data_IF_325922673946
#
_entry.id   IF_325922673946
#
_cell.length_a   1.000
_cell.length_b   1.000
_cell.length_c   1.000
_cell.angle_alpha   90.00
_cell.angle_beta   90.00
_cell.angle_gamma   90.00
#
_symmetry.space_group_name_H-M   'P 1'
#
loop_
_entity.id
_entity.type
_entity.pdbx_description
1 polymer ?
#
# COMPACT_ATOMS: atom_id res chain seq x y z
N UNK A 1 41.24 -4.70 11.78
CA UNK A 1 40.77 -4.06 10.42
C UNK A 1 38.78 -4.09 10.73
N UNK A 2 38.04 -3.14 10.85
CA UNK A 2 37.04 -3.31 11.18
C UNK A 2 36.14 -3.70 9.88
N UNK A 3 34.91 -4.12 10.05
CA UNK A 3 33.96 -5.50 9.30
C UNK A 3 33.61 -4.05 8.43
N UNK A 4 33.78 -4.51 6.87
CA UNK A 4 33.06 -3.37 5.58
C UNK A 4 31.82 -3.26 5.90
N UNK A 5 31.24 -4.67 6.62
CA UNK A 5 29.46 -4.48 6.75
C UNK A 5 29.31 -3.10 8.06
N UNK A 6 30.32 -3.18 8.80
CA UNK A 6 29.92 -2.21 9.54
C UNK A 6 29.69 -0.74 9.65
N UNK A 7 30.34 -0.27 8.16
CA UNK A 7 30.32 0.84 7.54
C UNK A 7 29.09 1.11 6.71
N UNK A 8 28.28 0.99 7.30
CA UNK A 8 26.89 0.70 6.98
C UNK A 8 26.28 2.26 6.46
N UNK A 9 25.58 2.56 5.58
CA UNK A 9 25.66 3.52 5.02
C UNK A 9 24.68 4.18 5.91
N UNK A 10 24.76 5.93 6.33
CA UNK A 10 23.99 6.70 7.09
C UNK A 10 22.41 6.83 6.25
N UNK A 11 21.95 6.30 5.30
CA UNK A 11 20.82 6.29 4.93
C UNK A 11 20.21 4.76 5.00
N UNK A 12 18.99 4.85 4.74
CA UNK A 12 17.47 3.56 4.83
C UNK A 12 18.36 2.53 3.71
N UNK A 13 17.94 1.26 4.19
CA UNK A 13 18.72 0.12 3.79
C UNK A 13 18.22 0.03 2.00
N UNK A 14 18.96 -0.15 1.05
CA UNK A 14 18.42 -0.03 -0.47
C UNK A 14 17.36 -1.13 -0.64
N UNK A 15 17.07 -2.50 0.31
CA UNK A 15 16.12 -3.53 0.48
C UNK A 15 15.55 -3.84 1.92
N UNK A 16 14.37 -4.17 1.64
CA UNK A 16 13.73 -4.81 3.01
C UNK A 16 13.07 -6.22 2.44
N UNK A 17 12.64 -6.91 3.46
CA UNK A 17 12.07 -8.30 3.40
C UNK A 17 10.91 -8.04 3.49
N UNK A 18 9.42 -8.77 2.93
CA UNK A 18 8.28 -8.04 2.54
C UNK A 18 7.56 -9.13 2.91
N UNK A 19 6.56 -9.09 3.90
CA UNK A 19 5.57 -10.23 4.24
C UNK A 19 5.09 -10.90 2.71
N UNK A 20 4.39 -11.75 2.33
CA UNK A 20 4.37 -12.88 1.15
C UNK A 20 2.57 -11.98 0.89
N UNK A 21 2.00 -11.90 1.80
CA UNK A 21 1.18 -11.20 2.17
C UNK A 21 0.26 -9.72 2.22
N UNK A 22 -0.62 -9.14 1.43
CA UNK A 22 -1.17 -8.05 1.90
C UNK A 22 -2.39 -8.09 3.21
N UNK A 23 -1.98 -7.14 3.70
CA UNK A 23 -3.37 -7.24 4.68
C UNK A 23 -4.52 -6.12 4.11
N UNK A 24 -5.47 -6.91 4.53
CA UNK A 24 -6.86 -5.51 3.83
C UNK A 24 -6.73 -4.55 4.74
N UNK A 25 -6.91 -3.36 4.09
CA UNK A 25 -7.67 -2.38 5.61
C UNK A 25 -7.21 -0.99 4.79
N UNK A 26 -7.41 0.16 5.16
CA UNK A 26 -7.51 1.49 5.00
C UNK A 26 -6.05 2.12 5.73
N UNK A 27 -5.18 1.76 5.58
CA UNK A 27 -3.76 2.15 5.85
C UNK A 27 -2.96 3.20 4.75
N UNK A 28 -2.74 4.60 5.35
CA UNK A 28 -2.31 5.55 4.31
C UNK A 28 -1.13 5.96 5.16
N UNK A 29 0.26 6.50 5.12
CA UNK A 29 1.20 6.95 5.39
C UNK A 29 1.88 7.19 3.98
N UNK A 30 3.12 7.80 4.22
CA UNK A 30 4.29 8.53 3.26
C UNK A 30 4.74 7.33 2.15
N UNK A 31 4.52 6.36 2.04
CA UNK A 31 5.05 5.08 0.96
C UNK A 31 3.89 4.59 0.50
N UNK A 32 2.41 5.31 0.88
CA UNK A 32 1.49 4.89 -0.42
C UNK A 32 1.10 5.05 -1.88
N UNK A 33 1.48 4.15 -2.26
CA UNK A 33 0.66 4.50 -4.18
C UNK A 33 -0.32 4.27 -4.14
N UNK A 34 -0.55 4.91 -5.18
CA UNK A 34 -2.28 4.79 -5.54
C UNK A 34 -2.42 4.00 -6.92
N UNK A 35 -3.55 3.30 -7.68
CA UNK A 35 -3.56 2.83 -9.19
C UNK A 35 -4.93 2.70 -9.75
N UNK A 36 -5.15 1.78 -10.48
CA UNK A 36 -6.45 1.42 -11.44
C UNK A 36 -6.18 -0.20 -11.16
N UNK A 37 -7.15 -1.13 -10.72
CA UNK A 37 -7.09 -2.49 -11.06
C UNK A 37 -7.51 -2.75 -12.69
N UNK A 38 -7.32 -3.63 -12.91
CA UNK A 38 -7.97 -4.47 -14.82
C UNK A 38 -9.64 -3.63 -14.52
N UNK A 39 -10.28 -3.43 -13.78
CA UNK A 39 -11.81 -3.73 -13.33
C UNK A 39 -11.84 -1.61 -13.15
N UNK A 40 -10.61 -1.08 -13.56
CA UNK A 40 -10.92 0.37 -13.15
C UNK A 40 -11.12 0.49 -11.81
N UNK A 41 -11.10 -0.06 -10.79
CA UNK A 41 -11.48 0.73 -9.59
C UNK A 41 -10.60 1.05 -9.00
N UNK A 42 -10.46 2.10 -8.07
CA UNK A 42 -8.70 2.14 -7.09
C UNK A 42 -8.76 1.29 -6.75
N UNK A 43 -7.00 1.31 -6.07
CA UNK A 43 -6.54 0.58 -5.51
C UNK A 43 -5.20 1.48 -4.87
N UNK A 44 -4.95 1.36 -3.26
CA UNK A 44 -4.05 1.99 -2.72
C UNK A 44 -3.44 0.81 -2.23
N UNK A 45 -2.00 1.26 -2.25
CA UNK A 45 -0.86 0.01 -0.96
C UNK A 45 -0.07 1.04 -0.57
N UNK A 46 0.35 0.51 1.12
CA UNK A 46 1.07 1.03 1.49
C UNK A 46 2.11 -0.04 2.38
N UNK A 47 3.26 0.29 2.30
CA UNK A 47 4.76 -0.19 3.11
C UNK A 47 4.75 -0.02 4.71
N UNK A 48 4.75 -0.58 5.97
CA UNK A 48 5.40 -0.17 7.06
C UNK A 48 6.14 -0.69 7.22
N UNK A 49 7.89 -0.29 7.09
CA UNK A 49 9.06 -0.86 6.55
C UNK A 49 9.72 -0.92 8.25
N UNK A 50 10.49 -1.76 8.16
CA UNK A 50 10.96 -2.19 9.03
C UNK A 50 12.53 -2.60 9.11
N UNK A 51 13.48 -2.15 10.01
CA UNK A 51 14.66 -2.08 10.08
C UNK A 51 15.12 -3.86 9.95
N UNK A 52 15.89 -3.96 8.98
CA UNK A 52 16.38 -5.60 8.76
C UNK A 52 17.07 -5.64 9.96
N UNK A 53 17.21 -7.45 10.20
CA UNK A 53 16.77 -7.94 9.11
C UNK A 53 14.56 -8.17 9.79
N UNK A 54 14.17 -7.29 10.16
CA UNK A 54 12.99 -7.62 10.24
C UNK A 54 11.63 -7.52 8.79
N UNK A 55 10.35 -8.06 9.09
CA UNK A 55 9.79 -8.50 8.30
C UNK A 55 8.97 -6.84 7.76
N UNK A 56 8.72 -6.11 6.48
CA UNK A 56 8.20 -5.21 6.64
C UNK A 56 6.62 -5.61 6.27
N UNK A 57 5.79 -4.97 6.75
CA UNK A 57 4.45 -5.32 6.07
C UNK A 57 3.82 -4.14 5.06
N UNK A 58 3.07 -4.76 4.46
CA UNK A 58 2.05 -3.93 3.22
C UNK A 58 0.46 -4.06 3.66
N UNK A 59 0.23 -3.06 2.72
CA UNK A 59 -1.53 -3.50 3.39
C UNK A 59 -1.95 -2.92 1.75
N UNK A 60 -3.17 -3.65 1.17
CA UNK A 60 -3.75 -2.71 0.23
C UNK A 60 -4.82 -3.09 0.58
N UNK A 61 -6.03 -1.55 0.00
CA UNK A 61 -7.11 -1.14 0.11
C UNK A 61 -7.96 -0.74 -1.15
N UNK A 62 -8.71 -1.26 -1.45
CA UNK A 62 -9.83 -1.25 -2.52
C UNK A 62 -10.71 -0.18 -2.17
N UNK A 63 -10.95 0.98 -2.29
CA UNK A 63 -12.36 1.71 -1.75
C UNK A 63 -13.01 1.81 -2.35
N UNK A 64 -14.57 1.47 -1.96
CA UNK A 64 -15.40 1.25 -2.90
C UNK A 64 -15.80 2.53 -3.68
N UNK A 65 -15.67 2.47 -4.85
CA UNK A 65 -16.14 3.01 -5.65
C UNK A 65 -17.75 3.41 -5.91
N UNK A 66 -17.82 4.20 -4.80
CA UNK A 66 -19.05 4.66 -4.89
C UNK A 66 -19.95 5.10 -6.24
N UNK A 67 -20.55 3.94 -6.75
CA UNK A 67 -21.10 3.70 -7.70
C UNK A 67 -22.73 5.15 -7.67
N UNK A 68 -22.48 6.36 -8.34
CA UNK A 68 -23.58 7.15 -8.80
C UNK A 68 -24.45 6.65 -8.37
N UNK A 69 -25.76 5.68 -7.54
CA UNK A 69 -26.25 5.13 -8.03
C UNK A 69 -27.27 5.85 -8.43
N UNK A 70 -27.65 5.68 -9.91
CA UNK A 70 -28.45 6.67 -10.27
C UNK A 70 -30.12 6.93 -9.59
N UNK A 71 -29.83 7.90 -9.64
CA UNK A 71 -31.55 8.66 -9.17
C UNK A 71 -32.50 8.19 -9.81
N UNK A 72 -32.91 6.99 -9.53
CA UNK A 72 -34.33 6.16 -10.40
C UNK A 72 -35.17 7.77 -10.56
N UNK A 73 -35.16 8.41 -11.90
CA UNK A 73 -36.31 9.18 -12.23
C UNK A 73 -37.55 8.26 -12.38
N UNK A 74 -38.43 8.42 -10.83
CA UNK A 74 -39.77 8.41 -10.42
C UNK A 74 -40.59 9.30 -11.27
N UNK A 75 -40.50 9.20 -12.65
CA UNK A 75 -41.61 9.94 -13.31
C UNK A 75 -42.75 9.00 -12.83
N UNK A 76 -43.82 9.64 -12.49
CA UNK A 76 -45.10 9.03 -11.95
C UNK A 76 -46.44 10.22 -12.19
N UNK A 77 -46.93 9.14 -13.05
CA UNK A 77 -47.75 10.33 -14.16
C UNK A 77 -48.48 11.42 -13.50
#
# INVERSE_FOLDING_TARGET
MPDPAAAASSGPPAWVLLESFARVGDRRNETTATGLTSARRPVQVSFDLADPPGVSRWFAHCPASRTRRGAASTDRP
#
